data_IF_324012169115
#
_entry.id   IF_324012169115
#
_cell.length_a   1.000
_cell.length_b   1.000
_cell.length_c   1.000
_cell.angle_alpha   90.00
_cell.angle_beta   90.00
_cell.angle_gamma   90.00
#
_symmetry.space_group_name_H-M   'P 1'
#
loop_
_entity.id
_entity.type
_entity.pdbx_description
1 polymer ?
#
# COMPACT_ATOMS: atom_id res chain seq x y z
N UNK A 1 13.42 0.99 7.72
CA UNK A 1 12.92 -0.50 7.79
C UNK A 1 11.55 0.07 8.44
N UNK A 2 10.20 -0.55 7.94
CA UNK A 2 9.19 0.04 8.30
C UNK A 2 8.89 -0.80 9.60
N UNK A 3 7.86 -0.52 10.79
CA UNK A 3 7.68 -0.87 11.69
C UNK A 3 6.92 -1.77 11.88
N UNK A 4 7.25 -3.09 12.61
CA UNK A 4 6.96 -3.90 12.55
C UNK A 4 5.16 -3.82 13.36
N UNK A 5 4.85 -2.73 14.04
CA UNK A 5 3.19 -2.79 14.69
C UNK A 5 2.35 -2.80 13.27
N UNK A 6 2.69 -2.52 12.22
CA UNK A 6 1.79 -2.57 11.44
C UNK A 6 1.58 -4.23 11.07
N UNK A 7 2.57 -5.03 11.02
CA UNK A 7 2.36 -5.82 10.87
C UNK A 7 1.69 -7.05 11.32
N UNK A 8 1.27 -6.73 12.82
CA UNK A 8 0.94 -6.98 14.17
C UNK A 8 -0.61 -6.93 14.15
N UNK A 9 -0.96 -5.58 13.44
CA UNK A 9 -2.05 -4.94 13.48
C UNK A 9 -2.97 -5.06 12.27
N UNK A 10 -2.14 -5.81 11.07
CA UNK A 10 -2.79 -6.42 9.57
C UNK A 10 -3.41 -7.57 9.84
N UNK A 11 -2.26 -8.50 11.19
CA UNK A 11 -2.64 -10.07 11.38
C UNK A 11 -3.70 -9.74 11.88
N UNK A 12 -3.84 -9.05 13.58
CA UNK A 12 -5.17 -9.14 14.54
C UNK A 12 -6.52 -8.65 13.37
N UNK A 13 -6.52 -7.42 12.28
CA UNK A 13 -7.65 -7.11 11.74
C UNK A 13 -8.26 -8.09 10.99
N UNK A 14 -7.06 -8.85 10.22
CA UNK A 14 -7.42 -10.03 9.69
C UNK A 14 -8.71 -10.75 9.42
N UNK A 15 -8.69 -11.48 10.92
CA UNK A 15 -9.85 -12.52 11.58
C UNK A 15 -11.61 -11.15 11.61
N UNK A 16 -11.50 -10.16 11.41
CA UNK A 16 -12.67 -9.26 11.81
C UNK A 16 -13.12 -8.88 10.58
N UNK A 17 -12.33 -8.85 9.10
CA UNK A 17 -12.86 -8.46 8.15
C UNK A 17 -12.67 -9.15 6.83
N UNK A 18 -13.63 -9.38 5.68
CA UNK A 18 -13.05 -9.92 4.52
C UNK A 18 -12.81 -9.04 3.54
N UNK A 19 -12.63 -7.77 4.10
CA UNK A 19 -12.40 -7.04 3.25
C UNK A 19 -11.08 -6.53 3.03
N UNK A 20 -10.14 -5.77 1.52
CA UNK A 20 -8.83 -5.80 1.93
C UNK A 20 -8.25 -5.03 2.75
N UNK A 21 -7.24 -5.09 3.42
CA UNK A 21 -6.38 -4.30 4.49
C UNK A 21 -5.22 -3.49 3.97
N UNK A 22 -5.59 -2.24 3.65
CA UNK A 22 -4.59 -1.48 3.05
C UNK A 22 -3.66 -0.69 4.35
N UNK A 23 -2.47 -0.33 4.22
CA UNK A 23 -1.32 0.30 5.10
C UNK A 23 -0.57 1.37 4.31
N UNK A 24 -0.31 2.67 5.54
CA UNK A 24 -0.16 3.50 5.46
C UNK A 24 0.72 4.11 6.23
N UNK A 25 2.34 4.07 5.84
CA UNK A 25 3.21 3.79 6.78
C UNK A 25 4.67 4.89 6.19
N UNK A 26 4.18 6.00 5.78
CA UNK A 26 5.31 6.66 5.20
C UNK A 26 6.04 6.49 4.07
N UNK A 27 5.45 5.30 3.64
CA UNK A 27 6.16 4.68 1.77
C UNK A 27 7.07 5.87 0.99
N UNK A 28 8.24 5.67 0.50
CA UNK A 28 8.84 6.26 0.13
C UNK A 28 9.98 5.94 -1.14
N UNK A 29 9.70 4.74 -1.14
CA UNK A 29 10.47 3.62 -2.56
C UNK A 29 10.04 2.43 -2.27
N UNK A 30 10.20 1.88 -3.15
CA UNK A 30 9.53 0.34 -3.75
C UNK A 30 9.86 -0.49 -3.09
N UNK A 31 11.00 -0.87 -2.48
CA UNK A 31 11.57 -1.26 -1.10
C UNK A 31 10.50 -1.48 -0.01
N UNK A 32 10.31 0.01 0.28
CA UNK A 32 9.72 -0.02 1.79
C UNK A 32 7.57 -0.49 0.87
N UNK A 33 7.83 -0.04 -0.38
CA UNK A 33 6.27 -0.59 -0.83
C UNK A 33 6.25 -2.29 -1.05
N UNK A 34 7.65 -3.15 -1.22
CA UNK A 34 7.55 -4.38 -1.30
C UNK A 34 7.68 -4.63 0.24
N UNK A 35 8.39 -4.05 1.43
CA UNK A 35 8.27 -4.66 2.26
C UNK A 35 6.29 -4.59 3.19
N UNK A 36 5.93 -3.93 2.93
CA UNK A 36 4.26 -3.58 3.48
C UNK A 36 3.28 -4.53 2.52
N UNK A 37 3.34 -4.45 0.96
CA UNK A 37 2.63 -5.36 0.78
C UNK A 37 3.18 -6.87 0.94
N UNK A 38 4.29 -7.14 1.34
CA UNK A 38 4.86 -8.46 2.52
C UNK A 38 3.49 -9.11 3.46
N UNK A 39 3.00 -8.08 4.08
CA UNK A 39 1.94 -8.46 4.96
C UNK A 39 0.34 -7.91 4.96
N UNK A 40 0.12 -6.42 4.02
CA UNK A 40 -0.83 -5.96 3.72
C UNK A 40 -1.28 -6.07 2.42
N UNK A 41 -2.68 -5.72 1.93
CA UNK A 41 -3.45 -6.16 0.65
C UNK A 41 -2.98 -4.62 -0.07
N UNK A 42 -2.69 -3.36 0.19
CA UNK A 42 -2.67 -2.75 -0.45
C UNK A 42 -1.38 -1.77 0.45
N UNK A 43 -1.13 -0.58 -0.15
CA UNK A 43 -0.44 0.20 -0.02
C UNK A 43 -0.50 1.89 -0.03
N UNK A 44 -0.70 2.54 0.99
CA UNK A 44 -1.13 4.03 0.86
C UNK A 44 0.14 4.98 0.77
N UNK A 45 0.19 6.06 0.08
CA UNK A 45 1.22 6.38 -0.18
C UNK A 45 0.51 8.07 -0.08
N UNK A 46 1.17 8.89 0.39
CA UNK A 46 0.59 10.46 0.46
C UNK A 46 1.51 11.29 0.20
N UNK A 47 2.13 11.76 1.40
CA UNK A 47 3.34 13.02 1.20
C UNK A 47 4.44 12.74 0.17
N UNK A 48 4.96 11.44 0.44
CA UNK A 48 5.81 11.19 -1.17
C UNK A 48 5.49 12.11 -2.14
N UNK A 49 4.22 11.48 -2.53
CA UNK A 49 3.64 12.11 -3.86
C UNK A 49 3.54 13.88 -3.53
N UNK A 50 3.01 14.01 -2.62
CA UNK A 50 2.96 15.95 -2.69
C UNK A 50 4.51 16.28 -2.75
N UNK A 51 5.18 15.50 -1.94
CA UNK A 51 6.91 15.93 -2.07
C UNK A 51 7.73 15.99 -3.75
N UNK A 52 6.85 14.84 -4.57
CA UNK A 52 7.30 14.84 -5.73
C UNK A 52 6.78 15.55 -6.40
N UNK A 53 5.58 15.87 -6.06
CA UNK A 53 4.75 17.01 -7.31
C UNK A 53 5.95 18.22 -7.02
N UNK A 54 5.99 18.92 -5.68
CA UNK A 54 6.58 19.88 -5.34
C UNK A 54 8.33 19.83 -5.52
N UNK A 55 8.76 19.03 -6.58
CA UNK A 55 9.96 18.92 -6.58
C UNK A 55 10.36 18.42 -8.12
N UNK A 56 9.48 17.66 -8.79
CA UNK A 56 9.35 17.60 -9.99
C UNK A 56 8.26 17.37 -11.24
N UNK A 57 7.17 17.94 -10.37
CA UNK A 57 5.23 17.87 -10.98
C UNK A 57 5.62 16.58 -11.19
N UNK A 58 4.57 16.09 -12.66
CA UNK A 58 3.92 14.96 -12.99
C UNK A 58 5.27 13.84 -13.29
N UNK A 59 6.14 14.22 -14.09
CA UNK A 59 7.54 13.76 -14.05
C UNK A 59 7.87 12.66 -12.73
N UNK A 60 8.59 13.31 -12.00
CA UNK A 60 8.43 13.45 -10.21
C UNK A 60 7.35 11.76 -9.91
N UNK A 61 6.33 12.15 -9.70
CA UNK A 61 4.98 11.98 -9.60
C UNK A 61 4.83 10.56 -10.61
N UNK A 62 4.99 10.75 -11.86
CA UNK A 62 5.33 9.37 -12.31
C UNK A 62 6.38 8.31 -12.11
N UNK A 63 7.44 8.69 -12.01
CA UNK A 63 8.61 8.16 -11.86
C UNK A 63 8.21 7.12 -10.35
N UNK A 64 7.98 7.86 -9.56
CA UNK A 64 7.83 7.33 -7.99
C UNK A 64 6.71 6.14 -8.19
N UNK A 65 5.45 6.78 -8.57
CA UNK A 65 4.47 5.90 -9.11
C UNK A 65 5.32 4.40 -9.36
N UNK A 66 5.74 4.18 -10.34
CA UNK A 66 6.36 3.00 -11.35
C UNK A 66 7.21 2.50 -10.25
N UNK A 67 8.30 3.22 -9.50
CA UNK A 67 9.27 2.59 -8.59
C UNK A 67 7.90 1.81 -7.53
N UNK A 68 7.07 2.71 -6.70
CA UNK A 68 5.80 1.98 -5.85
C UNK A 68 5.32 0.76 -6.27
N UNK A 69 4.88 0.76 -8.02
CA UNK A 69 4.23 -0.33 -8.47
C UNK A 69 4.64 -1.72 -8.45
N UNK A 70 6.18 -1.27 -8.89
CA UNK A 70 7.09 -2.32 -8.78
C UNK A 70 7.40 -3.07 -7.49
N UNK A 71 7.60 -2.00 -6.65
CA UNK A 71 7.46 -2.61 -5.57
C UNK A 71 6.72 -3.60 -4.86
N UNK A 72 5.19 -3.53 -4.99
CA UNK A 72 4.33 -4.10 -4.61
C UNK A 72 4.34 -5.10 -5.47
N UNK A 73 4.17 -5.02 -6.43
CA UNK A 73 4.11 -6.33 -7.74
C UNK A 73 5.54 -7.39 -7.49
N UNK A 74 6.23 -7.25 -7.10
CA UNK A 74 7.13 -7.95 -6.30
C UNK A 74 6.59 -9.45 -5.34
N UNK A 75 5.48 -8.59 -4.40
CA UNK A 75 4.70 -9.42 -3.60
C UNK A 75 3.71 -10.45 -4.53
N UNK A 76 3.48 -11.10 -4.59
CA UNK A 76 2.59 -11.55 -5.30
C UNK A 76 0.90 -11.20 -4.33
N UNK A 77 0.49 -10.78 -5.28
CA UNK A 77 -1.49 -10.10 -4.40
C UNK A 77 -1.98 -11.94 -3.91
N UNK A 78 -2.29 -11.68 -2.73
CA UNK A 78 -3.65 -12.48 -2.40
C UNK A 78 -5.02 -12.09 -2.94
N UNK A 79 -5.48 -13.12 -3.87
CA UNK A 79 -6.62 -12.61 -4.28
C UNK A 79 -7.58 -11.86 -3.60
N UNK A 80 -8.04 -10.84 -4.21
CA UNK A 80 -8.90 -10.34 -3.01
C UNK A 80 -10.37 -11.51 -2.75
N UNK A 81 -11.14 -11.51 -1.89
CA UNK A 81 -12.43 -11.39 -2.04
C UNK A 81 -13.37 -11.04 -3.29
N UNK A 82 -14.36 -11.58 -3.70
CA UNK A 82 -14.98 -10.69 -4.63
C UNK A 82 -16.04 -9.84 -3.70
N UNK A 83 -15.51 -8.26 -4.01
CA UNK A 83 -16.01 -7.26 -3.60
C UNK A 83 -17.85 -7.66 -3.39
N UNK A 84 -18.67 -7.78 -3.04
CA UNK A 84 -20.28 -7.51 -2.86
C UNK A 84 -20.66 -6.81 -2.27
N UNK A 85 -20.82 -5.52 -3.22
CA UNK A 85 -21.44 -4.11 -2.38
C UNK A 85 -23.08 -4.68 -1.77
N UNK A 86 -22.42 -4.57 -0.23
CA UNK A 86 -24.34 -4.21 0.24
C UNK A 86 -25.24 -3.03 -0.22
N UNK A 87 -26.21 -3.53 -0.62
CA UNK A 87 -27.33 -2.66 -0.88
C UNK A 87 -27.67 -1.94 0.59
N UNK A 88 -27.40 -0.46 0.04
CA UNK A 88 -28.11 0.63 0.80
C UNK A 88 -27.51 1.25 1.91
N UNK A 89 -26.01 1.40 1.70
CA UNK A 89 -25.36 2.45 2.68
C UNK A 89 -24.55 3.47 2.16
#
# INVERSE_FOLDING_TARGET
AVSTTAAELVARCRPHTALPIGVGLGVRSGAQAAEVAGFADGVIVGSAFVTAVEQGGEAAVRELAGELAAGVRRTPARAPAPWSPSPGR
#
